data_IF_774178429093
#
_entry.id   IF_774178429093
#
_cell.length_a   1.000
_cell.length_b   1.000
_cell.length_c   1.000
_cell.angle_alpha   90.00
_cell.angle_beta   90.00
_cell.angle_gamma   90.00
#
_symmetry.space_group_name_H-M   'P 1'
#
loop_
_entity.id
_entity.type
_entity.pdbx_description
1 polymer ?
#
# COMPACT_ATOMS: atom_id res chain seq x y z
N UNK A 1 11.60 3.25 12.46
CA UNK A 1 10.13 3.30 12.54
C UNK A 1 9.41 3.08 12.91
N UNK A 2 8.25 3.87 13.61
CA UNK A 2 7.25 3.11 14.45
C UNK A 2 6.28 2.46 14.05
N UNK A 3 5.66 1.61 14.74
CA UNK A 3 5.12 0.03 14.71
C UNK A 3 4.49 0.39 13.61
N UNK A 4 3.33 1.47 13.37
CA UNK A 4 2.32 1.97 12.18
C UNK A 4 3.10 1.98 11.03
N UNK A 5 4.35 2.47 11.15
CA UNK A 5 5.00 2.57 9.49
C UNK A 5 5.94 1.44 9.27
N UNK A 6 5.94 0.37 10.18
CA UNK A 6 6.38 -1.23 9.44
C UNK A 6 5.20 -1.28 9.01
N UNK A 7 4.08 -1.79 9.59
CA UNK A 7 2.74 -1.84 8.85
C UNK A 7 2.22 -1.56 7.55
N UNK A 8 2.48 0.04 7.49
CA UNK A 8 1.76 0.63 6.36
C UNK A 8 3.17 0.16 5.66
N UNK A 9 4.13 -0.11 5.76
CA UNK A 9 5.41 -0.63 4.73
C UNK A 9 4.75 -2.20 4.08
N UNK A 10 4.50 -2.93 4.95
CA UNK A 10 4.01 -4.41 4.63
C UNK A 10 2.61 -4.47 3.70
N UNK A 11 1.60 -3.23 4.16
CA UNK A 11 0.68 -3.42 3.42
C UNK A 11 0.84 -2.94 1.79
N UNK A 12 1.29 -1.79 1.88
CA UNK A 12 2.50 -1.24 0.22
C UNK A 12 2.77 -2.53 -0.59
N UNK A 13 3.61 -2.65 0.48
CA UNK A 13 4.37 -3.71 -0.35
C UNK A 13 3.64 -4.91 -0.92
N UNK A 14 2.86 -6.11 -0.41
CA UNK A 14 1.94 -6.68 -0.27
C UNK A 14 0.43 -6.13 -1.12
N UNK A 15 0.10 -5.12 -1.60
CA UNK A 15 -0.43 -4.62 -2.34
C UNK A 15 -0.17 -3.99 -3.82
N UNK A 16 1.38 -3.83 -3.87
CA UNK A 16 1.92 -3.15 -5.03
C UNK A 16 1.16 -3.68 -6.90
N UNK A 17 1.26 -5.02 -6.23
CA UNK A 17 0.84 -5.80 -7.90
C UNK A 17 -0.42 -5.16 -8.09
N UNK A 18 -1.56 -5.45 -7.07
CA UNK A 18 -2.77 -5.30 -7.22
C UNK A 18 -3.16 -3.71 -7.92
N UNK A 19 -2.32 -3.09 -7.46
CA UNK A 19 -2.72 -1.59 -7.82
C UNK A 19 -2.41 -1.39 -9.09
N UNK A 20 -1.00 -1.77 -9.64
CA UNK A 20 0.13 -1.53 -10.61
C UNK A 20 -0.72 -2.18 -11.89
N UNK A 21 -1.38 -3.55 -11.84
CA UNK A 21 -1.18 -4.60 -13.10
C UNK A 21 -2.21 -3.73 -13.98
N UNK A 22 -3.78 -3.58 -13.50
CA UNK A 22 -4.61 -3.21 -14.02
C UNK A 22 -4.29 -1.85 -15.29
N UNK A 23 -3.99 -1.32 -14.42
CA UNK A 23 -3.65 0.36 -14.98
C UNK A 23 -2.00 -0.01 -15.94
N UNK A 24 -1.09 -0.06 -15.47
CA UNK A 24 -0.42 -0.25 -16.28
C UNK A 24 0.13 -1.13 -17.87
N UNK A 25 -0.81 -2.64 -17.54
CA UNK A 25 -1.12 -3.38 -18.52
C UNK A 25 -2.68 -3.04 -19.57
N UNK A 26 -3.72 -2.31 -19.27
CA UNK A 26 -4.45 -2.16 -19.54
C UNK A 26 -4.23 -0.24 -20.25
N UNK A 27 -4.05 0.14 -19.13
CA UNK A 27 -4.07 2.24 -19.22
C UNK A 27 -2.35 2.35 -20.07
N UNK A 28 -1.91 1.66 -19.98
CA UNK A 28 -0.29 2.01 -20.39
C UNK A 28 0.72 1.05 -21.57
N UNK A 29 -0.52 -0.25 -21.62
CA UNK A 29 0.00 -1.29 -22.73
C UNK A 29 1.59 -2.06 -22.04
N UNK A 30 1.51 -2.21 -21.12
CA UNK A 30 2.71 -3.14 -20.66
C UNK A 30 2.14 -4.48 -20.54
N UNK A 31 3.37 -5.56 -21.18
CA UNK A 31 3.18 -6.97 -20.70
C UNK A 31 3.32 -6.84 -19.11
N UNK A 32 2.67 -7.84 -18.55
CA UNK A 32 2.68 -8.44 -17.19
C UNK A 32 3.93 -8.61 -16.69
N UNK A 33 4.96 -9.17 -17.34
CA UNK A 33 6.66 -9.06 -17.28
C UNK A 33 7.31 -7.98 -16.85
N UNK A 34 7.23 -6.92 -17.97
CA UNK A 34 7.62 -5.38 -17.85
C UNK A 34 6.67 -5.06 -16.52
N UNK A 35 5.67 -5.17 -16.21
CA UNK A 35 5.14 -4.70 -14.78
C UNK A 35 6.15 -5.20 -13.32
N UNK A 36 5.87 -6.85 -13.97
CA UNK A 36 6.87 -7.42 -12.39
C UNK A 36 8.36 -7.02 -12.32
N UNK A 37 9.10 -7.08 -13.34
CA UNK A 37 9.96 -6.16 -13.63
C UNK A 37 10.16 -5.09 -13.20
N UNK A 38 9.42 -3.74 -13.67
CA UNK A 38 9.28 -2.66 -12.56
C UNK A 38 9.36 -2.78 -11.07
N UNK A 39 8.25 -3.40 -10.79
CA UNK A 39 7.95 -3.47 -9.10
C UNK A 39 8.53 -4.26 -8.27
N UNK A 40 9.72 -5.30 -9.14
CA UNK A 40 11.32 -5.67 -8.25
C UNK A 40 12.01 -4.57 -7.94
N UNK A 41 11.97 -3.65 -8.82
CA UNK A 41 12.99 -1.90 -8.07
C UNK A 41 12.11 -1.41 -7.49
N UNK A 42 10.83 -1.49 -7.62
CA UNK A 42 10.17 -0.71 -6.59
C UNK A 42 10.41 -1.31 -5.24
N UNK A 43 9.85 -2.84 -4.99
CA UNK A 43 10.15 -3.33 -3.47
C UNK A 43 11.64 -3.17 -3.35
N UNK A 44 12.77 -2.75 -4.00
CA UNK A 44 14.10 -2.68 -3.73
C UNK A 44 13.95 -1.31 -2.97
N UNK A 45 13.30 -0.53 -3.55
CA UNK A 45 13.53 1.34 -3.21
C UNK A 45 12.63 1.47 -2.06
N UNK A 46 11.19 0.63 -1.67
CA UNK A 46 10.91 1.17 -0.64
C UNK A 46 11.32 -0.07 0.62
N UNK A 47 12.34 -1.03 0.35
CA UNK A 47 13.19 -1.72 1.29
C UNK A 47 14.18 -0.86 1.89
N UNK A 48 14.85 -0.18 0.55
CA UNK A 48 15.70 0.34 1.06
C UNK A 48 15.49 1.61 2.05
N UNK A 49 16.24 2.35 3.29
CA UNK A 49 15.63 2.84 3.93
C UNK A 49 15.81 4.86 3.79
N UNK A 50 15.87 4.90 2.62
CA UNK A 50 16.12 5.93 2.28
C UNK A 50 14.94 6.82 1.60
N UNK A 51 14.05 6.17 1.18
CA UNK A 51 12.78 6.80 0.74
C UNK A 51 11.79 6.94 2.19
N UNK A 52 11.65 8.27 2.37
CA UNK A 52 10.59 8.95 3.42
C UNK A 52 9.45 9.30 2.61
N UNK A 53 8.01 8.54 3.21
CA UNK A 53 6.91 8.40 2.35
C UNK A 53 5.82 9.18 3.57
N UNK A 54 4.94 10.41 3.01
CA UNK A 54 4.45 10.93 3.96
C UNK A 54 2.55 10.67 3.19
N UNK A 55 2.08 9.92 3.77
CA UNK A 55 0.69 9.51 3.05
C UNK A 55 -0.47 10.13 3.62
N UNK A 56 -1.33 11.58 3.16
CA UNK A 56 -2.56 11.73 4.28
C UNK A 56 -3.23 10.35 4.17
N UNK A 57 -3.87 10.16 5.08
CA UNK A 57 -5.07 9.11 5.30
C UNK A 57 -6.29 9.79 5.66
N UNK A 58 -6.79 9.93 5.03
CA UNK A 58 -8.28 10.54 4.83
C UNK A 58 -9.12 9.27 5.49
N UNK A 59 -10.25 9.05 6.26
CA UNK A 59 -11.02 8.46 6.78
C UNK A 59 -12.47 9.13 6.72
N UNK A 60 -13.87 8.73 5.97
CA UNK A 60 -14.78 8.80 6.00
C UNK A 60 -15.25 8.67 7.12
N UNK A 61 -16.32 9.72 7.87
CA UNK A 61 -16.69 9.83 9.34
C UNK A 61 -17.54 8.24 9.32
N UNK A 62 -18.30 8.00 8.43
CA UNK A 62 -18.98 6.87 8.09
C UNK A 62 -18.42 5.83 8.33
N UNK A 63 -17.16 5.39 7.83
CA UNK A 63 -16.13 4.19 8.41
C UNK A 63 -15.65 4.48 9.52
N UNK A 64 -15.60 5.63 10.12
CA UNK A 64 -14.92 5.25 11.31
C UNK A 64 -15.91 4.76 12.20
N UNK A 65 -16.98 5.33 12.62
CA UNK A 65 -18.37 5.05 12.97
C UNK A 65 -18.60 3.48 12.95
N UNK A 66 -18.31 2.87 12.08
CA UNK A 66 -18.80 1.43 11.53
C UNK A 66 -17.67 0.47 12.67
N UNK A 67 -16.22 0.99 12.78
CA UNK A 67 -14.73 0.56 12.82
C UNK A 67 -15.04 0.72 14.18
N UNK A 68 -15.33 1.41 14.84
CA UNK A 68 -15.62 1.86 16.71
C UNK A 68 -16.54 0.54 16.94
N UNK A 69 -17.80 0.57 16.44
CA UNK A 69 -18.40 -0.92 16.70
C UNK A 69 -18.29 -2.28 16.65
N UNK A 70 -16.88 -2.24 16.10
CA UNK A 70 -16.48 -3.64 15.65
C UNK A 70 -15.40 -3.89 16.58
N UNK A 71 -15.06 -3.27 17.31
CA UNK A 71 -13.65 -3.06 17.73
C UNK A 71 -14.22 -4.05 19.29
N UNK A 72 -13.15 -4.57 20.03
CA UNK A 72 -13.69 -5.28 20.68
C UNK A 72 -13.38 -4.21 22.21
N UNK A 73 -14.46 -4.00 22.64
CA UNK A 73 -14.02 -3.33 24.07
C UNK A 73 -13.10 -4.21 24.99
N UNK A 74 -11.74 -3.45 24.98
CA UNK A 74 -11.05 -4.29 25.86
C UNK A 74 -11.13 -3.12 27.72
N UNK A 75 -12.16 -4.09 28.33
CA UNK A 75 -11.80 -3.80 29.60
C UNK A 75 -10.53 -3.29 30.53
#
# INVERSE_FOLDING_TARGET
>A
MKMIGAWVKEDVLSGLHGWSAAVLTRGLGMSPEEVEALLTEVRSDINSNWLHAYIPMFMAESLWKVLLKSLPVTE
#
